data_IF_333004587214
#
_entry.id   IF_333004587214
#
_cell.length_a   1.000
_cell.length_b   1.000
_cell.length_c   1.000
_cell.angle_alpha   90.00
_cell.angle_beta   90.00
_cell.angle_gamma   90.00
#
_symmetry.space_group_name_H-M   'P 1'
#
loop_
_entity.id
_entity.type
_entity.pdbx_description
1 polymer ?
#
# COMPACT_ATOMS: atom_id res chain seq x y z
N UNK A 1 -10.01 2.01 -38.35
CA UNK A 1 -8.41 1.86 -38.47
C UNK A 1 -8.08 0.43 -37.80
N UNK A 2 -7.93 -0.49 -38.92
CA UNK A 2 -7.63 -2.01 -38.63
C UNK A 2 -6.08 -2.30 -38.51
N UNK A 3 -6.16 -2.25 -36.79
CA UNK A 3 -4.58 -2.71 -36.57
C UNK A 3 -3.88 -4.09 -37.02
N UNK A 4 -3.15 -4.08 -37.88
CA UNK A 4 -2.66 -5.04 -38.52
C UNK A 4 -1.50 -5.75 -36.91
N UNK A 5 -1.83 -6.45 -36.05
CA UNK A 5 -1.20 -7.73 -35.87
C UNK A 5 -0.06 -8.71 -37.05
N UNK A 6 0.77 -8.55 -37.27
CA UNK A 6 1.87 -8.84 -37.74
C UNK A 6 1.76 -10.74 -37.69
N UNK A 7 2.16 -11.41 -38.73
CA UNK A 7 1.81 -13.02 -38.68
C UNK A 7 2.82 -13.72 -37.31
N UNK A 8 3.83 -12.87 -37.03
CA UNK A 8 4.41 -13.08 -36.07
C UNK A 8 4.75 -13.12 -34.42
N UNK A 9 3.69 -11.65 -34.49
CA UNK A 9 2.89 -11.43 -33.15
C UNK A 9 1.69 -12.16 -33.08
N UNK A 10 0.86 -12.86 -34.21
CA UNK A 10 -0.21 -14.10 -34.04
C UNK A 10 0.42 -14.96 -33.25
N UNK A 11 1.69 -15.58 -34.31
CA UNK A 11 2.67 -17.11 -33.63
C UNK A 11 3.42 -16.40 -32.27
N UNK A 12 3.85 -15.72 -31.62
CA UNK A 12 3.94 -15.33 -30.59
C UNK A 12 3.16 -15.25 -29.40
N UNK A 13 1.41 -14.58 -29.67
CA UNK A 13 0.58 -14.99 -28.59
C UNK A 13 0.05 -16.51 -28.65
N UNK A 14 0.14 -17.07 -29.40
CA UNK A 14 -0.54 -18.23 -29.60
C UNK A 14 0.54 -19.20 -29.01
N UNK A 15 2.04 -18.64 -28.63
CA UNK A 15 2.98 -20.15 -28.38
C UNK A 15 2.74 -19.44 -27.01
N UNK A 16 2.63 -18.05 -26.35
CA UNK A 16 1.97 -17.52 -24.99
C UNK A 16 1.04 -18.06 -24.22
N UNK A 17 0.17 -18.59 -25.11
CA UNK A 17 -1.04 -18.68 -24.38
C UNK A 17 -0.63 -20.62 -24.38
N UNK A 18 -0.29 -21.41 -25.22
CA UNK A 18 0.04 -23.00 -25.18
C UNK A 18 1.03 -22.97 -24.19
N UNK A 19 1.98 -22.10 -23.51
CA UNK A 19 2.87 -22.35 -22.78
C UNK A 19 2.37 -22.36 -21.40
N UNK A 20 0.98 -21.18 -21.29
CA UNK A 20 0.45 -20.67 -20.03
C UNK A 20 -0.07 -21.52 -19.77
N UNK A 21 -1.11 -22.48 -20.48
CA UNK A 21 -1.75 -23.33 -20.50
C UNK A 21 -1.51 -24.69 -19.85
N UNK A 22 -0.34 -25.23 -20.32
CA UNK A 22 0.22 -26.35 -20.30
C UNK A 22 0.94 -26.01 -18.83
N UNK A 23 1.30 -25.08 -18.09
CA UNK A 23 1.67 -24.90 -16.62
C UNK A 23 0.55 -25.98 -15.58
N UNK A 24 1.10 -26.52 -14.86
CA UNK A 24 0.23 -27.38 -13.79
C UNK A 24 -0.55 -26.03 -13.11
N UNK A 25 -1.79 -26.79 -12.91
CA UNK A 25 -2.34 -25.50 -11.68
C UNK A 25 -2.92 -24.18 -12.34
N UNK A 26 -2.81 -24.44 -13.37
CA UNK A 26 -3.31 -22.91 -14.45
C UNK A 26 -4.75 -23.43 -14.85
N UNK A 27 -5.55 -22.60 -14.65
CA UNK A 27 -7.17 -22.40 -14.80
C UNK A 27 -7.73 -21.76 -16.20
N UNK A 28 -6.97 -20.66 -15.68
CA UNK A 28 -6.87 -19.68 -16.80
C UNK A 28 -6.25 -18.91 -17.60
N UNK A 29 -6.25 -18.21 -19.02
CA UNK A 29 -4.66 -17.64 -19.51
C UNK A 29 -5.85 -16.60 -20.58
N UNK A 30 -5.36 -14.79 -20.06
CA UNK A 30 -5.68 -14.46 -21.29
C UNK A 30 -4.80 -13.77 -21.61
N UNK A 31 -3.99 -13.11 -23.23
CA UNK A 31 -3.18 -13.05 -23.48
C UNK A 31 -3.18 -11.71 -24.81
N UNK A 32 -3.55 -10.37 -25.02
CA UNK A 32 -3.31 -9.92 -25.50
C UNK A 32 -1.89 -9.00 -25.82
N UNK A 33 -2.09 -8.61 -27.32
CA UNK A 33 -1.12 -7.35 -28.15
C UNK A 33 -1.54 -6.72 -28.03
N UNK A 34 -0.74 -5.52 -27.75
CA UNK A 34 -1.49 -3.85 -28.07
C UNK A 34 0.06 -3.30 -28.99
N UNK A 35 0.02 -2.76 -30.18
CA UNK A 35 0.68 -2.06 -30.79
C UNK A 35 0.75 -0.41 -30.16
N UNK A 36 2.14 0.11 -30.35
CA UNK A 36 2.03 1.29 -29.02
C UNK A 36 2.99 2.15 -29.97
N UNK A 37 2.93 1.78 -31.52
CA UNK A 37 3.58 2.65 -32.56
C UNK A 37 5.14 2.41 -32.43
N UNK A 38 6.04 3.79 -31.95
CA UNK A 38 7.55 3.16 -31.69
C UNK A 38 7.76 2.39 -30.53
N UNK A 39 7.02 2.53 -29.76
CA UNK A 39 7.76 1.74 -27.91
C UNK A 39 6.95 0.00 -28.39
N UNK A 40 7.05 -0.17 -29.71
CA UNK A 40 6.60 -1.49 -30.15
C UNK A 40 5.24 -2.05 -29.80
N UNK A 41 5.39 -3.34 -29.50
CA UNK A 41 4.69 -3.67 -28.95
C UNK A 41 3.88 -4.15 -27.54
N UNK A 42 2.79 -4.01 -26.59
CA UNK A 42 2.36 -4.09 -25.12
C UNK A 42 2.13 -5.51 -24.98
N UNK A 43 2.38 -6.27 -24.39
CA UNK A 43 1.71 -7.26 -24.00
C UNK A 43 1.15 -7.35 -22.58
N UNK A 44 -0.06 -8.21 -22.58
CA UNK A 44 -1.04 -7.51 -21.58
C UNK A 44 -1.28 -9.19 -21.11
N UNK A 45 -0.95 -9.97 -20.21
CA UNK A 45 -1.18 -11.08 -19.58
C UNK A 45 -1.52 -11.78 -18.32
N UNK A 46 -2.80 -12.17 -18.30
CA UNK A 46 -3.37 -12.68 -17.56
C UNK A 46 -3.74 -13.63 -17.01
N UNK A 47 -3.28 -14.80 -15.99
CA UNK A 47 -3.14 -15.77 -15.73
C UNK A 47 -3.83 -16.27 -14.34
N UNK A 48 -4.91 -17.22 -14.29
CA UNK A 48 -5.15 -17.51 -13.49
C UNK A 48 -5.19 -19.13 -13.01
N UNK A 49 -4.93 -19.11 -11.74
CA UNK A 49 -4.60 -20.51 -11.09
C UNK A 49 -5.29 -21.39 -10.69
N UNK A 50 -5.79 -22.45 -10.39
CA UNK A 50 -6.93 -23.15 -9.28
C UNK A 50 -6.22 -22.43 -7.75
N UNK A 51 -7.97 -22.46 -7.63
CA UNK A 51 -7.86 -22.30 -5.82
C UNK A 51 -7.31 -22.95 -4.98
N UNK A 52 -6.26 -22.52 -4.08
CA UNK A 52 -5.13 -23.07 -3.21
C UNK A 52 -4.08 -23.88 -3.68
N UNK A 53 -3.69 -23.31 -4.90
CA UNK A 53 -2.78 -23.97 -5.68
C UNK A 53 -1.38 -24.30 -4.47
N UNK A 54 -0.95 -25.64 -5.04
CA UNK A 54 0.40 -26.05 -3.87
C UNK A 54 1.37 -25.59 -3.49
N UNK A 55 1.99 -24.79 -2.55
CA UNK A 55 3.10 -24.38 -2.71
C UNK A 55 4.26 -24.04 -3.62
N UNK A 56 4.18 -25.55 -3.91
CA UNK A 56 5.65 -25.89 -5.29
C UNK A 56 4.90 -25.57 -6.36
N UNK A 57 3.82 -25.68 -6.52
CA UNK A 57 3.20 -25.01 -8.17
C UNK A 57 3.30 -23.30 -7.95
N UNK A 58 3.56 -23.15 -7.18
CA UNK A 58 3.59 -21.19 -7.67
C UNK A 58 4.80 -21.15 -7.34
N UNK A 59 5.69 -21.58 -6.94
CA UNK A 59 7.07 -21.69 -6.92
C UNK A 59 7.22 -21.85 -8.25
N UNK A 60 7.15 -22.70 -9.06
CA UNK A 60 7.44 -23.20 -10.45
C UNK A 60 6.94 -21.95 -11.27
N UNK A 61 5.25 -21.90 -11.37
CA UNK A 61 4.71 -20.61 -11.90
C UNK A 61 5.35 -19.29 -12.32
N UNK A 62 5.76 -18.75 -10.64
CA UNK A 62 6.10 -17.60 -10.61
C UNK A 62 7.56 -17.69 -11.00
N UNK A 63 8.22 -18.49 -10.59
CA UNK A 63 9.78 -18.47 -11.32
C UNK A 63 10.07 -18.33 -12.73
N UNK A 64 9.56 -19.42 -13.39
CA UNK A 64 9.93 -19.34 -14.76
C UNK A 64 8.74 -18.67 -15.24
N UNK A 65 7.72 -18.30 -15.26
CA UNK A 65 6.80 -17.83 -15.92
C UNK A 65 7.28 -16.30 -16.60
N UNK A 66 7.48 -15.47 -16.04
CA UNK A 66 8.19 -14.22 -16.07
C UNK A 66 9.06 -13.88 -17.38
N UNK A 67 10.27 -14.71 -17.00
CA UNK A 67 11.19 -15.68 -17.68
C UNK A 67 11.13 -15.53 -19.50
N UNK A 68 10.02 -16.80 -19.22
CA UNK A 68 9.75 -17.84 -20.90
C UNK A 68 8.67 -16.61 -21.29
N UNK A 69 8.14 -15.45 -20.85
CA UNK A 69 7.54 -14.41 -21.49
C UNK A 69 7.91 -13.58 -22.39
N UNK A 70 9.12 -13.33 -21.54
CA UNK A 70 10.15 -12.47 -22.08
C UNK A 70 10.72 -12.94 -23.59
N UNK A 71 11.02 -14.37 -23.42
CA UNK A 71 11.52 -15.15 -24.29
C UNK A 71 10.82 -15.06 -25.39
N UNK A 72 9.23 -15.50 -25.47
CA UNK A 72 8.41 -15.59 -26.27
C UNK A 72 7.91 -14.93 -26.53
N UNK A 73 7.76 -13.63 -26.36
CA UNK A 73 7.70 -12.01 -26.31
C UNK A 73 8.23 -11.51 -27.50
N UNK A 74 9.64 -12.07 -27.18
CA UNK A 74 10.72 -11.08 -27.48
C UNK A 74 10.36 -9.82 -27.34
N UNK A 75 10.24 -9.64 -26.01
CA UNK A 75 9.93 -7.63 -25.87
C UNK A 75 10.56 -7.58 -24.28
N UNK A 76 11.08 -6.38 -23.97
CA UNK A 76 12.00 -6.50 -22.79
C UNK A 76 10.58 -6.84 -21.56
N UNK A 77 10.83 -7.28 -20.18
CA UNK A 77 10.03 -6.55 -19.12
C UNK A 77 8.94 -5.74 -19.36
N UNK A 78 9.62 -4.47 -19.42
CA UNK A 78 8.84 -3.29 -19.39
C UNK A 78 7.87 -2.86 -20.84
N UNK A 79 7.99 -3.72 -21.34
CA UNK A 79 6.76 -3.83 -22.34
C UNK A 79 5.85 -5.01 -21.75
N UNK A 80 5.69 -5.80 -21.28
CA UNK A 80 5.45 -6.67 -21.15
C UNK A 80 4.10 -6.51 -19.20
N UNK A 81 3.07 -6.44 -19.72
CA UNK A 81 2.16 -6.39 -17.86
C UNK A 81 1.42 -7.60 -17.86
N UNK A 82 2.33 -8.69 -16.87
CA UNK A 82 1.88 -10.09 -16.60
C UNK A 82 1.61 -10.17 -15.56
N UNK A 83 0.26 -10.79 -14.90
CA UNK A 83 0.00 -11.07 -13.83
C UNK A 83 -0.51 -12.16 -13.84
N UNK A 84 -0.23 -12.97 -12.52
CA UNK A 84 -0.74 -14.31 -11.73
C UNK A 84 -1.30 -14.34 -11.29
N UNK A 85 -2.51 -15.01 -10.68
CA UNK A 85 -3.97 -14.47 -9.87
C UNK A 85 -4.33 -15.84 -9.33
N UNK A 86 -4.29 -16.05 -8.05
CA UNK A 86 -5.12 -17.06 -7.64
C UNK A 86 -5.88 -16.85 -6.28
N UNK A 87 -7.03 -17.60 -5.80
CA UNK A 87 -6.89 -17.22 -4.28
C UNK A 87 -6.05 -18.58 -3.59
N UNK A 88 -5.78 -17.82 -2.07
CA UNK A 88 -5.39 -18.51 -0.79
C UNK A 88 -6.20 -18.45 0.04
N UNK A 89 -6.87 -19.59 0.68
CA UNK A 89 -8.41 -19.40 1.14
C UNK A 89 -9.14 -18.25 1.33
N UNK A 90 -8.95 -17.40 1.72
CA UNK A 90 -9.99 -16.06 1.54
C UNK A 90 -9.24 -14.88 0.78
N UNK A 91 -7.98 -15.02 0.96
CA UNK A 91 -7.61 -13.62 0.67
C UNK A 91 -6.81 -14.51 -1.12
N UNK A 92 -7.34 -12.75 -2.06
CA UNK A 92 -6.82 -12.82 -3.62
C UNK A 92 -4.90 -12.45 -3.00
N UNK A 93 -4.74 -13.37 -4.51
CA UNK A 93 -3.91 -12.84 -4.70
C UNK A 93 -3.19 -12.29 -5.77
N UNK A 94 -2.48 -11.55 -6.12
CA UNK A 94 -2.03 -10.98 -7.28
C UNK A 94 -0.56 -10.79 -7.56
N UNK A 95 -0.20 -11.25 -8.49
CA UNK A 95 1.46 -11.54 -8.48
C UNK A 95 1.79 -10.66 -10.25
N UNK A 96 2.80 -9.89 -10.28
CA UNK A 96 2.81 -9.02 -11.26
C UNK A 96 4.51 -8.87 -11.39
N UNK A 97 5.21 -9.19 -10.63
CA UNK A 97 6.61 -8.90 -10.93
C UNK A 97 7.79 -10.00 -11.36
N UNK A 98 8.85 -10.25 -11.66
CA UNK A 98 9.67 -10.84 -11.56
C UNK A 98 10.34 -10.51 -10.35
N UNK A 99 10.89 -12.09 -9.29
CA UNK A 99 11.50 -11.87 -7.95
C UNK A 99 12.55 -12.25 -8.09
N UNK A 100 13.75 -12.24 -7.75
CA UNK A 100 15.15 -12.52 -7.43
C UNK A 100 15.40 -14.01 -6.82
N UNK A 101 14.51 -14.18 -5.45
CA UNK A 101 14.14 -15.68 -5.32
C UNK A 101 12.68 -15.78 -4.80
N UNK A 102 12.05 -16.39 -6.11
CA UNK A 102 10.53 -17.00 -5.93
C UNK A 102 10.33 -17.86 -5.09
N UNK A 103 11.07 -19.38 -4.23
CA UNK A 103 10.99 -19.86 -3.27
C UNK A 103 10.62 -18.87 -1.73
N UNK A 104 11.29 -18.20 -1.45
CA UNK A 104 11.20 -17.50 -0.35
C UNK A 104 9.86 -16.43 -0.71
N UNK A 105 10.12 -15.89 -1.37
CA UNK A 105 9.19 -14.87 -1.69
C UNK A 105 7.76 -15.62 -2.02
N UNK A 106 7.35 -16.51 -2.46
CA UNK A 106 6.12 -17.25 -2.58
C UNK A 106 5.69 -17.17 -0.93
N UNK A 107 6.58 -18.26 -0.15
CA UNK A 107 6.16 -18.86 1.24
C UNK A 107 5.69 -17.75 1.96
N UNK A 108 6.80 -16.34 2.12
CA UNK A 108 6.51 -15.21 2.96
C UNK A 108 4.91 -14.62 2.39
N UNK A 109 4.79 -14.54 0.99
CA UNK A 109 3.31 -14.17 0.74
C UNK A 109 2.16 -14.95 0.85
N UNK A 110 2.42 -16.81 1.13
CA UNK A 110 1.41 -17.83 1.03
C UNK A 110 1.24 -18.07 3.01
N UNK A 111 2.14 -17.45 3.57
CA UNK A 111 2.34 -17.63 5.05
C UNK A 111 1.73 -16.16 5.58
N UNK A 112 1.74 -15.27 4.70
CA UNK A 112 1.14 -13.64 5.14
C UNK A 112 -0.71 -14.01 4.74
N UNK A 113 -1.01 -14.88 4.09
CA UNK A 113 -2.25 -15.17 3.85
C UNK A 113 -3.30 -15.34 4.67
N UNK A 114 -4.16 -15.17 5.44
CA UNK A 114 -5.25 -15.42 6.56
C UNK A 114 -6.87 -14.60 6.02
N UNK A 115 -7.59 -15.26 6.94
CA UNK A 115 -9.02 -14.70 6.64
C UNK A 115 -9.34 -13.49 6.85
N UNK A 116 -8.90 -12.31 7.28
CA UNK A 116 -8.72 -11.23 7.65
C UNK A 116 -8.37 -10.07 6.58
N UNK A 117 -7.33 -10.65 5.45
CA UNK A 117 -6.76 -10.45 4.71
C UNK A 117 -7.87 -10.74 3.22
N UNK A 118 -8.31 -9.55 2.59
CA UNK A 118 -9.10 -9.50 1.44
C UNK A 118 -8.19 -10.04 0.15
N UNK A 119 -6.74 -8.70 0.28
CA UNK A 119 -5.93 -9.48 -1.09
C UNK A 119 -4.58 -8.87 -0.88
N UNK A 120 -3.81 -9.44 -1.51
CA UNK A 120 -2.43 -8.98 -1.48
C UNK A 120 -2.07 -8.69 -3.30
N UNK A 121 -1.03 -7.76 -3.03
CA UNK A 121 -0.66 -7.73 -4.23
C UNK A 121 0.92 -7.37 -4.72
N UNK A 122 1.51 -7.86 -5.31
CA UNK A 122 3.03 -8.37 -5.31
C UNK A 122 3.55 -7.43 -6.76
N UNK A 123 4.43 -6.09 -6.62
CA UNK A 123 4.26 -5.43 -7.68
C UNK A 123 5.51 -5.15 -8.06
N UNK A 124 6.06 -4.42 -8.98
CA UNK A 124 7.21 -3.86 -9.23
C UNK A 124 7.14 -2.02 -8.14
N UNK A 125 6.03 -2.05 -7.53
CA UNK A 125 5.83 -0.72 -6.65
C UNK A 125 6.08 -1.37 -5.31
N UNK A 126 6.52 -2.74 -5.23
CA UNK A 126 6.18 -3.27 -3.73
C UNK A 126 5.13 -4.44 -3.56
N UNK A 127 5.09 -4.93 -2.23
CA UNK A 127 3.88 -5.49 -1.51
C UNK A 127 2.99 -4.81 -1.35
N UNK A 128 1.87 -5.20 -1.16
CA UNK A 128 0.51 -4.21 -0.65
C UNK A 128 -0.58 -5.15 -0.24
N UNK A 129 -0.34 -5.07 1.23
CA UNK A 129 -1.63 -6.16 2.11
C UNK A 129 -3.06 -4.81 1.98
N UNK A 130 -4.44 -5.50 1.50
CA UNK A 130 -5.72 -5.03 1.89
C UNK A 130 -6.30 -5.77 2.69
N UNK A 131 -6.49 -5.93 4.30
CA UNK A 131 -7.11 -6.19 5.02
C UNK A 131 -8.63 -6.06 4.72
N UNK A 132 -9.73 -7.07 4.98
CA UNK A 132 -11.13 -6.44 4.75
C UNK A 132 -11.19 -5.29 5.79
N UNK A 133 -12.76 -4.83 5.86
CA UNK A 133 -13.21 -3.70 6.56
C UNK A 133 -13.42 -3.82 8.03
N UNK A 134 -12.96 -3.05 8.89
CA UNK A 134 -13.68 -3.74 10.25
C UNK A 134 -14.81 -2.62 10.88
N UNK A 135 -15.15 -3.25 11.99
CA UNK A 135 -15.90 -1.92 12.21
C UNK A 135 -15.77 -1.25 13.63
N UNK A 136 -14.32 -1.92 14.42
CA UNK A 136 -13.37 -1.24 14.72
C UNK A 136 -11.94 -1.48 14.61
N UNK A 137 -11.14 -0.42 15.58
CA UNK A 137 -9.52 -0.60 14.89
C UNK A 137 -9.12 -1.94 15.17
N UNK A 138 -8.19 -2.77 14.64
CA UNK A 138 -7.47 -4.13 14.34
C UNK A 138 -6.45 -4.13 15.40
N UNK A 139 -6.22 -4.79 16.31
CA UNK A 139 -5.49 -4.69 17.59
C UNK A 139 -4.23 -5.39 16.78
N UNK A 140 -4.40 -6.18 16.07
CA UNK A 140 -2.54 -6.84 14.98
C UNK A 140 -2.76 -7.29 13.61
N UNK A 141 -2.90 -5.77 13.23
CA UNK A 141 -2.78 -5.55 11.82
C UNK A 141 -1.34 -5.63 10.99
N UNK A 142 -0.43 -4.70 11.65
CA UNK A 142 0.72 -4.41 10.93
C UNK A 142 1.44 -5.37 11.34
N UNK A 143 1.94 -5.87 10.41
CA UNK A 143 3.31 -6.72 9.92
C UNK A 143 4.74 -6.14 10.96
N UNK A 144 5.36 -7.08 11.94
CA UNK A 144 6.66 -7.18 12.86
C UNK A 144 7.48 -6.84 11.75
N UNK A 145 8.19 -5.68 12.56
CA UNK A 145 9.50 -5.48 11.77
C UNK A 145 10.39 -6.83 11.78
N UNK A 146 11.05 -6.95 10.78
CA UNK A 146 12.54 -8.19 10.54
C UNK A 146 11.40 -9.15 9.84
N UNK A 147 9.93 -9.02 9.49
CA UNK A 147 9.32 -10.32 8.93
C UNK A 147 9.52 -10.36 7.59
N UNK A 148 9.90 -11.80 6.87
CA UNK A 148 10.41 -11.96 5.86
C UNK A 148 9.65 -11.39 4.04
N UNK A 149 8.50 -11.03 4.69
CA UNK A 149 7.61 -10.07 3.43
C UNK A 149 8.26 -8.72 3.51
N UNK A 150 8.43 -8.50 4.43
CA UNK A 150 9.58 -7.17 4.28
C UNK A 150 11.06 -6.73 3.29
N UNK A 151 11.54 -8.35 3.22
CA UNK A 151 12.64 -8.48 2.58
C UNK A 151 12.40 -8.70 1.21
N UNK A 152 11.26 -8.59 0.64
CA UNK A 152 11.08 -9.44 -0.38
C UNK A 152 11.65 -8.20 -1.31
N UNK A 153 12.87 -8.33 -2.16
CA UNK A 153 13.57 -7.30 -2.97
C UNK A 153 13.97 -6.01 -2.54
N UNK A 154 13.84 -6.08 -1.02
CA UNK A 154 14.21 -4.94 -0.57
C UNK A 154 13.00 -3.67 -1.27
N UNK A 155 11.68 -3.91 -1.49
CA UNK A 155 10.58 -2.63 -1.73
C UNK A 155 9.91 -2.64 -0.87
N UNK A 156 9.03 -1.53 -0.64
CA UNK A 156 8.22 -0.72 0.05
C UNK A 156 6.66 -2.07 0.80
N UNK A 157 6.72 -2.45 1.49
CA UNK A 157 5.70 -2.73 1.94
C UNK A 157 4.60 -2.04 2.29
N UNK A 158 3.25 -2.21 2.26
CA UNK A 158 2.48 -1.28 2.16
C UNK A 158 1.10 -2.08 2.83
N UNK A 159 0.52 -1.95 3.91
CA UNK A 159 -0.54 -2.50 4.69
C UNK A 159 -1.76 -1.23 4.58
N UNK A 160 -3.07 -1.62 4.06
CA UNK A 160 -4.30 -1.03 4.27
C UNK A 160 -5.30 -1.67 4.66
N UNK A 161 -6.30 -1.26 6.07
CA UNK A 161 -7.02 -1.14 6.25
C UNK A 161 -8.46 -0.04 6.43
N UNK A 162 -9.74 -0.60 6.48
CA UNK A 162 -10.64 0.21 6.30
C UNK A 162 -11.39 0.05 7.63
N UNK A 163 -11.78 1.08 8.39
CA UNK A 163 -11.85 0.80 9.93
C UNK A 163 -13.87 2.06 10.18
N UNK A 164 -14.56 1.28 9.66
CA UNK A 164 -15.71 2.23 9.20
C UNK A 164 -15.85 2.60 7.76
N UNK A 165 -15.97 4.34 7.18
CA UNK A 165 -14.95 4.86 6.45
C UNK A 165 -13.56 5.58 6.45
N UNK A 166 -13.19 5.27 7.76
CA UNK A 166 -11.90 5.37 7.86
C UNK A 166 -10.96 5.08 7.27
N UNK A 167 -9.65 5.20 5.65
CA UNK A 167 -8.69 4.42 5.17
C UNK A 167 -7.53 4.35 6.49
N UNK A 168 -6.63 3.59 6.75
CA UNK A 168 -5.91 3.55 7.80
C UNK A 168 -4.88 2.92 6.61
N UNK A 169 -3.95 3.38 5.92
CA UNK A 169 -2.66 3.25 5.45
C UNK A 169 -0.86 2.99 6.25
N UNK A 170 -0.46 1.87 6.25
CA UNK A 170 1.13 1.82 6.87
C UNK A 170 1.28 1.91 5.74
N UNK A 171 2.89 2.37 5.34
CA UNK A 171 4.06 2.16 3.93
C UNK A 171 5.58 2.15 5.02
N UNK A 172 5.95 0.86 5.06
CA UNK A 172 7.49 0.62 5.68
C UNK A 172 7.99 0.07 4.74
N UNK A 173 9.99 0.30 4.86
CA UNK A 173 10.97 -0.34 3.93
C UNK A 173 11.13 -1.87 4.98
N UNK A 174 11.08 -1.52 6.71
CA UNK A 174 11.45 -2.19 7.02
C UNK A 174 12.62 -2.28 8.15
N UNK A 175 13.01 -0.60 7.92
CA UNK A 175 14.15 -0.19 8.64
C UNK A 175 13.78 0.67 10.14
N UNK A 176 12.50 0.76 10.55
CA UNK A 176 12.44 1.33 11.53
C UNK A 176 11.05 0.94 12.15
N UNK A 177 10.91 0.88 13.49
CA UNK A 177 9.60 0.08 14.24
C UNK A 177 8.74 1.07 14.43
N UNK A 178 7.92 0.96 13.22
CA UNK A 178 6.19 1.45 13.28
C UNK A 178 5.31 1.39 14.19
N UNK A 179 5.63 0.17 14.52
CA UNK A 179 4.61 -0.51 15.58
C UNK A 179 4.58 0.79 17.22
N UNK A 180 5.35 1.27 17.25
CA UNK A 180 5.53 2.18 18.58
C UNK A 180 4.75 3.46 17.98
N UNK A 181 3.71 3.49 17.11
CA UNK A 181 3.23 4.89 16.58
C UNK A 181 1.59 4.50 16.88
N UNK A 182 1.31 5.58 17.98
CA UNK A 182 -0.30 4.80 18.22
C UNK A 182 -1.58 4.81 17.42
N UNK A 183 -1.74 4.20 16.15
CA UNK A 183 -2.42 4.35 15.54
C UNK A 183 -3.95 3.94 16.01
N UNK A 184 -4.32 3.50 16.63
CA UNK A 184 -5.54 2.79 17.24
C UNK A 184 -5.73 4.68 18.20
N UNK A 185 -5.16 5.20 19.17
CA UNK A 185 -5.44 6.11 19.94
C UNK A 185 -5.60 7.70 18.82
N UNK A 186 -5.16 6.99 17.68
CA UNK A 186 -5.21 8.44 16.96
C UNK A 186 -6.81 8.41 15.93
N UNK A 187 -6.82 7.19 15.70
CA UNK A 187 -8.08 7.17 15.29
C UNK A 187 -9.47 7.39 16.43
N UNK A 188 -8.93 6.56 17.43
CA UNK A 188 -9.81 6.81 18.66
C UNK A 188 -10.04 8.52 18.72
N UNK A 189 -9.13 9.37 18.50
CA UNK A 189 -9.20 10.89 19.28
C UNK A 189 -9.80 11.47 17.98
N UNK A 190 -9.87 11.16 16.86
CA UNK A 190 -10.69 11.52 15.25
C UNK A 190 -12.08 11.58 16.24
N UNK A 191 -13.06 12.73 16.39
CA UNK A 191 -14.26 12.88 16.45
C UNK A 191 -15.02 12.14 15.56
N UNK A 192 -15.82 11.17 16.02
CA UNK A 192 -16.92 10.63 15.45
C UNK A 192 -17.77 11.20 14.32
N UNK A 193 -18.01 12.64 14.42
CA UNK A 193 -18.49 12.98 13.35
C UNK A 193 -17.90 13.42 12.35
N UNK A 194 -16.13 13.30 12.60
CA UNK A 194 -15.47 13.78 11.35
C UNK A 194 -15.28 12.09 10.21
N UNK A 195 -15.40 10.60 11.47
CA UNK A 195 -14.70 9.71 10.83
C UNK A 195 -15.84 9.26 9.53
N UNK A 196 -17.24 9.83 9.79
CA UNK A 196 -17.76 9.23 8.68
C UNK A 196 -18.31 9.95 7.56
N UNK A 197 -17.21 11.07 7.41
CA UNK A 197 -17.25 11.37 5.51
C UNK A 197 -16.07 10.80 5.12
N UNK A 198 -16.70 11.38 3.84
CA UNK A 198 -15.93 10.33 2.99
C UNK A 198 -14.10 11.68 2.65
N UNK A 199 -13.26 10.77 2.67
CA UNK A 199 -11.58 11.43 2.09
C UNK A 199 -11.14 11.52 3.31
N UNK A 200 -11.55 10.23 4.98
CA UNK A 200 -11.08 10.52 5.90
C UNK A 200 -10.01 9.36 5.77
N UNK A 201 -8.40 10.09 6.39
CA UNK A 201 -7.75 8.88 5.99
C UNK A 201 -6.61 9.07 7.25
N UNK A 202 -5.95 8.19 8.05
CA UNK A 202 -4.71 7.85 8.29
C UNK A 202 -3.87 7.48 7.64
N UNK A 203 -2.78 8.44 7.28
CA UNK A 203 -1.38 7.16 6.63
C UNK A 203 -0.32 7.59 7.35
N UNK A 204 0.32 6.27 7.65
CA UNK A 204 1.85 6.35 7.95
C UNK A 204 2.91 6.03 7.47
N UNK A 205 3.80 6.47 6.64
CA UNK A 205 4.92 6.18 6.03
C UNK A 205 6.23 6.60 6.48
N UNK A 206 6.56 5.24 6.43
CA UNK A 206 8.36 5.32 6.83
C UNK A 206 9.45 6.24 6.25
N UNK A 207 8.71 6.30 4.55
CA UNK A 207 9.76 7.08 3.74
C UNK A 207 8.36 7.49 3.01
N UNK A 208 8.30 9.21 3.53
CA UNK A 208 7.70 9.99 2.79
C UNK A 208 7.94 10.45 1.33
N UNK A 209 7.18 10.77 0.51
CA UNK A 209 7.74 11.11 -1.09
C UNK A 209 8.36 12.41 -0.51
N UNK A 210 7.57 13.20 -0.04
CA UNK A 210 8.16 14.49 0.18
C UNK A 210 8.69 14.97 0.85
N UNK A 211 8.85 14.50 2.20
CA UNK A 211 9.40 14.82 3.24
C UNK A 211 10.66 14.26 3.61
N UNK A 212 10.67 12.48 2.68
CA UNK A 212 12.02 11.58 3.14
C UNK A 212 11.88 11.98 4.39
N UNK A 213 10.97 11.57 5.50
CA UNK A 213 10.74 11.15 6.87
C UNK A 213 9.61 10.57 7.28
N UNK A 214 10.02 10.00 8.54
CA UNK A 214 8.93 8.92 8.91
C UNK A 214 7.87 10.20 9.47
N UNK A 215 6.98 10.08 8.67
CA UNK A 215 5.89 10.45 8.47
C UNK A 215 4.32 10.13 9.04
N UNK A 216 3.47 10.99 9.69
CA UNK A 216 2.26 10.67 9.84
C UNK A 216 1.22 11.77 9.26
N UNK A 217 0.56 11.24 8.83
CA UNK A 217 -0.59 12.12 7.82
C UNK A 217 -1.99 11.54 8.47
N UNK A 218 -2.73 12.91 8.80
CA UNK A 218 -4.19 12.36 9.05
C UNK A 218 -4.98 13.62 8.29
N UNK A 219 -6.03 13.33 7.30
CA UNK A 219 -6.56 14.08 6.64
C UNK A 219 -8.48 13.96 7.60
N UNK A 220 -8.42 14.69 8.29
CA UNK A 220 -9.82 14.40 9.27
C UNK A 220 -10.94 15.90 9.42
N UNK A 221 -10.33 16.83 9.40
CA UNK A 221 -10.82 18.11 10.21
C UNK A 221 -11.07 18.86 9.91
N UNK A 222 -12.65 19.07 9.58
CA UNK A 222 -12.94 20.40 9.32
C UNK A 222 -13.38 20.00 8.11
N UNK A 223 -13.45 21.10 7.00
CA UNK A 223 -14.08 20.95 5.43
C UNK A 223 -13.78 21.93 4.66
N UNK A 224 -13.28 22.24 3.20
CA UNK A 224 -12.39 23.22 2.80
C UNK A 224 -13.17 24.61 2.69
N UNK A 225 -14.55 24.76 3.25
CA UNK A 225 -15.68 25.88 3.12
C UNK A 225 -14.90 26.53 4.78
N UNK A 226 -15.03 25.42 5.73
CA UNK A 226 -14.68 26.03 7.06
C UNK A 226 -13.22 25.66 8.06
N UNK A 227 -12.41 25.56 6.95
CA UNK A 227 -11.20 25.09 7.33
C UNK A 227 -10.83 24.41 7.94
N UNK A 228 -9.62 23.95 8.78
CA UNK A 228 -9.10 23.17 9.79
C UNK A 228 -9.58 23.35 11.31
N UNK A 229 -10.13 22.40 11.32
CA UNK A 229 -10.72 21.94 12.80
C UNK A 229 -9.35 21.95 14.42
N UNK A 230 -8.93 23.40 14.52
CA UNK A 230 -7.45 23.08 15.38
C UNK A 230 -7.78 22.06 16.68
N UNK A 231 -9.32 22.80 17.17
CA UNK A 231 -9.21 21.65 18.23
C UNK A 231 -9.13 20.38 18.31
N UNK A 232 -9.78 19.67 17.17
CA UNK A 232 -9.93 18.51 16.73
C UNK A 232 -8.45 18.26 16.41
N UNK A 233 -7.41 18.72 15.14
CA UNK A 233 -6.33 18.73 15.24
C UNK A 233 -5.53 18.34 16.12
N UNK A 234 -5.71 19.48 17.35
CA UNK A 234 -4.94 19.72 18.65
C UNK A 234 -5.08 18.28 19.67
N UNK A 235 -6.30 17.62 19.66
CA UNK A 235 -5.92 16.33 20.11
C UNK A 235 -5.33 15.33 19.61
N UNK A 236 -5.83 14.76 18.10
CA UNK A 236 -4.99 14.04 17.51
C UNK A 236 -3.41 14.13 17.53
N UNK A 237 -2.69 15.53 17.62
CA UNK A 237 -1.46 15.83 18.00
C UNK A 237 -0.96 14.94 19.42
N UNK A 238 -1.50 15.46 20.52
CA UNK A 238 -1.18 15.03 21.49
C UNK A 238 -0.98 13.79 21.74
N UNK A 239 -2.06 12.72 21.10
CA UNK A 239 -1.40 11.19 21.11
C UNK A 239 -0.24 10.89 20.46
N UNK A 240 0.01 11.22 19.61
CA UNK A 240 1.52 11.25 19.46
C UNK A 240 2.74 12.16 20.05
N UNK A 241 2.62 12.88 20.78
CA UNK A 241 3.43 13.77 21.26
C UNK A 241 4.35 12.50 22.33
N UNK A 242 5.82 12.83 21.97
CA UNK A 242 6.56 11.77 23.25
C UNK A 242 6.95 9.95 21.94
N UNK A 243 6.24 9.99 21.02
CA UNK A 243 6.36 9.21 20.21
C UNK A 243 7.89 9.41 19.45
N UNK A 244 9.23 8.63 19.82
CA UNK A 244 10.47 8.96 19.49
C UNK A 244 10.76 8.21 17.82
N UNK A 245 10.00 7.70 17.41
CA UNK A 245 10.07 7.43 16.29
C UNK A 245 9.30 8.17 14.83
N UNK A 246 8.48 8.76 15.47
CA UNK A 246 7.51 10.06 14.25
C UNK A 246 8.92 11.35 14.01
N UNK A 247 9.00 11.69 12.97
CA UNK A 247 10.14 12.64 12.68
C UNK A 247 9.17 14.14 11.85
N UNK A 248 8.04 13.64 11.48
CA UNK A 248 7.04 14.30 11.53
C UNK A 248 5.24 14.10 11.52
N UNK A 249 4.30 15.37 11.65
CA UNK A 249 2.93 15.09 11.24
C UNK A 249 2.64 15.92 10.74
N UNK A 250 1.19 15.56 9.62
CA UNK A 250 0.74 16.12 9.26
C UNK A 250 -1.04 16.52 9.43
N UNK A 251 -1.79 17.45 9.68
CA UNK A 251 -2.94 17.25 9.85
C UNK A 251 -3.45 18.49 9.01
N UNK A 252 -4.59 17.67 8.44
CA UNK A 252 -5.46 18.55 7.79
C UNK A 252 -7.24 18.46 7.28
N UNK A 253 -8.20 19.07 6.59
CA UNK A 253 -9.15 18.48 6.14
C UNK A 253 -9.09 17.37 5.53
N UNK A 254 -10.00 16.19 5.16
CA UNK A 254 -10.55 15.76 4.62
C UNK A 254 -10.15 16.08 3.29
N UNK A 255 -9.69 14.68 2.54
CA UNK A 255 -9.24 15.40 1.60
C UNK A 255 -10.72 14.81 0.22
N UNK A 256 -10.84 16.18 -0.45
CA UNK A 256 -12.00 17.25 -1.02
C UNK A 256 -11.14 17.25 -2.69
N UNK A 257 -12.20 17.60 -3.09
CA UNK A 257 -11.27 18.15 -4.82
C UNK A 257 -11.38 19.86 -4.97
N UNK A 258 -11.69 20.45 -4.05
CA UNK A 258 -11.37 21.94 -3.80
C UNK A 258 -9.87 22.27 -3.54
N UNK A 259 -9.36 21.31 -2.66
CA UNK A 259 -8.07 21.85 -1.98
C UNK A 259 -7.99 20.90 -0.46
N UNK A 260 -6.98 21.65 -0.20
CA UNK A 260 -6.79 21.10 1.46
C UNK A 260 -5.65 21.99 2.07
N UNK A 261 -6.87 22.37 3.08
CA UNK A 261 -6.35 22.90 4.50
C UNK A 261 -5.73 22.31 5.59
N UNK A 262 -4.24 22.88 5.69
CA UNK A 262 -3.08 21.88 6.36
C UNK A 262 -2.29 22.77 7.32
N UNK A 263 -1.90 22.42 8.49
CA UNK A 263 -0.87 22.29 9.54
C UNK A 263 0.18 21.13 9.05
N UNK A 264 1.67 20.90 9.78
CA UNK A 264 2.71 20.58 9.71
C UNK A 264 3.66 21.03 10.89
N UNK A 265 3.88 19.46 11.62
CA UNK A 265 5.07 19.79 12.80
C UNK A 265 5.78 18.69 12.55
N UNK A 266 7.61 19.47 12.03
CA UNK A 266 8.37 18.38 12.34
C UNK A 266 8.96 18.04 13.82
N UNK A 267 9.26 17.19 13.92
CA UNK A 267 9.02 16.14 15.24
C UNK A 267 10.80 15.58 15.41
N UNK A 268 11.11 15.49 16.80
CA UNK A 268 12.24 15.00 17.21
C UNK A 268 12.27 14.82 18.51
N UNK A 269 12.79 13.69 18.88
CA UNK A 269 12.79 12.45 20.04
C UNK A 269 11.26 12.94 20.96
N UNK A 270 10.01 12.88 20.14
CA UNK A 270 8.79 13.10 20.95
C UNK A 270 8.45 14.36 20.80
N UNK A 271 9.44 15.29 20.51
CA UNK A 271 8.87 16.63 20.79
C UNK A 271 8.82 17.40 19.50
N UNK A 272 7.76 18.14 19.33
CA UNK A 272 8.29 19.28 17.85
C UNK A 272 9.23 20.71 17.85
N UNK A 273 9.40 20.35 16.68
CA UNK A 273 10.65 21.05 16.74
C UNK A 273 9.38 22.54 16.05
N UNK A 274 10.20 23.92 16.68
CA UNK A 274 9.60 24.79 16.26
C UNK A 274 8.21 25.17 16.58
N UNK A 275 7.30 25.67 15.80
CA UNK A 275 5.94 26.32 15.85
C UNK A 275 4.96 25.32 15.06
N UNK A 276 5.68 24.19 13.95
CA UNK A 276 4.45 24.16 12.79
C UNK A 276 4.50 25.04 11.81
N UNK A 277 3.84 24.70 11.01
CA UNK A 277 3.65 25.66 9.42
C UNK A 277 2.21 25.46 9.13
N UNK A 278 1.36 26.54 9.02
CA UNK A 278 1.81 28.30 8.91
C UNK A 278 2.05 28.20 10.38
N UNK A 279 2.83 29.22 11.15
CA UNK A 279 3.36 29.18 12.21
C UNK A 279 2.15 29.75 13.35
N UNK A 280 1.48 30.88 12.99
CA UNK A 280 0.66 31.10 13.95
C UNK A 280 -0.73 30.30 14.42
N UNK A 281 -0.69 29.37 13.13
CA UNK A 281 -2.24 28.25 13.49
C UNK A 281 -1.87 27.47 14.12
N UNK A 282 -0.37 26.57 14.28
CA UNK A 282 0.08 25.44 14.27
C UNK A 282 1.16 25.80 15.43
N UNK A 283 1.00 27.11 16.35
CA UNK A 283 1.46 27.08 17.29
C UNK A 283 0.47 27.09 18.72
N UNK A 284 -0.80 27.47 17.86
CA UNK A 284 -1.94 27.33 19.03
C UNK A 284 -2.12 26.27 19.13
N UNK A 285 -1.91 25.19 18.00
CA UNK A 285 -2.83 24.11 17.69
C UNK A 285 -1.92 22.98 18.85
N UNK A 286 -0.68 23.04 18.81
CA UNK A 286 0.52 22.96 19.48
C UNK A 286 0.85 23.27 21.15
N UNK A 287 0.26 24.03 21.09
CA UNK A 287 -0.28 24.33 22.89
C UNK A 287 -1.39 24.00 23.35
N UNK A 288 -2.22 23.95 22.45
CA UNK A 288 -3.56 22.81 23.17
C UNK A 288 -2.94 21.66 23.07
N UNK A 289 -2.22 20.90 22.09
CA UNK A 289 -2.05 19.70 22.40
C UNK A 289 -0.94 19.29 23.44
N UNK A 290 0.23 20.14 23.76
CA UNK A 290 0.92 20.18 25.02
C UNK A 290 -0.19 19.89 26.53
N UNK A 291 -0.89 20.69 26.54
CA UNK A 291 -2.07 20.74 27.65
C UNK A 291 -2.63 19.61 27.72
N UNK A 292 -3.39 19.12 26.88
CA UNK A 292 -4.23 17.65 26.49
C UNK A 292 -2.88 16.38 26.84
N UNK A 293 -2.00 16.43 26.46
CA UNK A 293 -0.86 15.68 26.68
C UNK A 293 -0.82 15.69 28.15
N UNK A 294 -0.31 16.46 28.86
CA UNK A 294 -0.20 16.57 30.52
C UNK A 294 -1.33 16.20 31.25
N UNK A 295 -2.81 16.15 30.52
CA UNK A 295 -3.62 15.49 31.40
C UNK A 295 -3.92 14.13 30.80
N UNK A 296 -3.14 13.24 30.08
CA UNK A 296 -3.47 12.17 30.25
C UNK A 296 -2.33 10.92 30.36
N UNK A 297 -1.26 11.90 31.15
CA UNK A 297 0.17 11.26 32.00
C UNK A 297 -0.28 11.23 33.75
#
# INVERSE_FOLDING_TARGET
MVVYCSLLEFNRKRRLQRYLHLLKGVDSVEVHAKFCGDAGIRWTIRVGLENEPPVNTLIAVVGNSFNKVEEISGSSTSAVDMEIAWMQESTRVRWSRKVGDATEAVKAVTGLCAPAIESIEVSSYGTSVRYRGAESFPDSWMVAPGSDVLSIDLLPFKQCVRVGEVSVTVRCTGCADLGSVPLKQVFEAISPIYRSREGVSIKLDEMDFVSCQIQLRVAAFGSYENGLDSDAAAKVLAVVLGNRVLQGIELSTAWERAGVDHVRFDMKNGSVVGQGWPPKRSAAILAAAQQAASSLS
#
